data_IF_220580829995
#
_entry.id   IF_220580829995
#
_cell.length_a   1.000
_cell.length_b   1.000
_cell.length_c   1.000
_cell.angle_alpha   90.00
_cell.angle_beta   90.00
_cell.angle_gamma   90.00
#
_symmetry.space_group_name_H-M   'P 1'
#
loop_
_entity.id
_entity.type
_entity.pdbx_description
1 polymer ?
#
# COMPACT_ATOMS: atom_id res chain seq x y z
N UNK A 1 20.09 -49.22 41.15
CA UNK A 1 18.68 -48.18 41.78
C UNK A 1 18.17 -46.87 40.56
N UNK A 2 17.43 -47.05 40.09
CA UNK A 2 16.22 -45.63 39.73
C UNK A 2 16.53 -44.59 39.75
N UNK A 3 16.47 -43.50 39.00
CA UNK A 3 16.87 -43.64 37.31
C UNK A 3 17.60 -42.99 36.57
N UNK A 4 18.42 -42.56 35.67
CA UNK A 4 18.63 -41.57 34.23
C UNK A 4 17.55 -41.31 33.41
N UNK A 5 16.15 -41.66 33.83
CA UNK A 5 15.12 -41.22 32.41
C UNK A 5 14.21 -40.53 33.23
N UNK A 6 14.67 -39.26 33.90
CA UNK A 6 13.99 -38.19 34.35
C UNK A 6 14.69 -36.85 33.68
N UNK A 7 16.00 -37.06 33.26
CA UNK A 7 16.82 -35.56 32.71
C UNK A 7 16.02 -36.07 31.23
N UNK A 8 15.27 -36.81 30.47
CA UNK A 8 14.72 -36.93 29.00
C UNK A 8 13.82 -35.92 28.78
N UNK A 9 12.68 -35.89 29.81
CA UNK A 9 11.20 -35.06 29.89
C UNK A 9 11.34 -33.90 29.94
N UNK A 10 11.91 -33.48 30.67
CA UNK A 10 11.99 -31.59 31.20
C UNK A 10 12.39 -31.11 29.94
N UNK A 11 13.45 -31.61 28.86
CA UNK A 11 13.40 -30.98 27.79
C UNK A 11 13.04 -30.64 26.87
N UNK A 12 11.74 -31.28 26.92
CA UNK A 12 10.58 -31.15 26.12
C UNK A 12 8.92 -30.47 26.36
N UNK A 13 9.54 -29.50 26.87
CA UNK A 13 8.43 -28.64 27.89
C UNK A 13 8.90 -26.99 26.92
N UNK A 14 9.55 -26.58 26.50
CA UNK A 14 10.27 -25.62 26.05
C UNK A 14 9.99 -25.49 24.45
N UNK A 15 9.28 -25.75 24.04
CA UNK A 15 8.81 -25.66 21.98
C UNK A 15 7.66 -25.58 21.89
N UNK A 16 6.59 -24.94 22.88
CA UNK A 16 5.28 -24.96 22.99
C UNK A 16 4.86 -23.27 22.98
N UNK A 17 6.29 -22.56 23.08
CA UNK A 17 6.00 -20.83 23.39
C UNK A 17 6.49 -20.06 21.99
N UNK A 18 6.02 -20.75 21.04
CA UNK A 18 5.51 -20.06 19.23
C UNK A 18 4.29 -20.09 19.52
N UNK A 19 4.07 -18.45 20.58
CA UNK A 19 2.76 -18.10 19.64
C UNK A 19 2.69 -17.29 18.83
N UNK A 20 3.16 -18.28 17.24
CA UNK A 20 2.49 -17.37 16.36
C UNK A 20 1.64 -16.65 16.50
N UNK A 21 1.43 -15.84 16.76
CA UNK A 21 0.10 -14.81 16.15
C UNK A 21 0.11 -15.24 14.68
N UNK A 22 -0.64 -16.18 13.82
CA UNK A 22 -0.87 -15.93 13.04
C UNK A 22 -2.21 -14.37 12.62
N UNK A 23 -1.50 -13.63 12.96
CA UNK A 23 -1.80 -12.33 12.27
C UNK A 23 -2.68 -12.48 11.05
N UNK A 24 -3.89 -12.69 11.20
CA UNK A 24 -4.81 -12.68 9.68
C UNK A 24 -4.50 -11.80 8.86
N UNK A 25 -3.78 -11.80 7.60
CA UNK A 25 -3.47 -10.83 7.24
C UNK A 25 -4.89 -10.11 6.96
N UNK A 26 -4.83 -8.55 7.55
CA UNK A 26 -5.53 -7.83 7.10
C UNK A 26 -5.23 -7.11 5.48
N UNK A 27 -6.67 -7.66 4.72
CA UNK A 27 -6.57 -7.57 3.67
C UNK A 27 -7.00 -5.68 3.01
N UNK A 28 -5.64 -5.19 3.38
CA UNK A 28 -5.85 -3.28 3.38
C UNK A 28 -6.21 -3.41 1.62
N UNK A 29 -6.94 -2.75 1.19
CA UNK A 29 -7.71 -2.78 -0.17
C UNK A 29 -6.27 -1.53 -0.24
N UNK A 30 -5.89 -2.17 -1.76
CA UNK A 30 -4.38 -1.84 -2.19
C UNK A 30 -4.35 -0.03 -2.78
N UNK A 31 -5.78 0.17 -3.14
CA UNK A 31 -6.29 1.78 -2.92
C UNK A 31 -6.33 2.41 -1.62
N UNK A 32 -5.60 3.37 -1.10
CA UNK A 32 -6.34 3.78 0.18
C UNK A 32 -7.46 4.64 -0.30
N UNK A 33 -7.85 4.88 -1.60
CA UNK A 33 -9.20 5.97 -1.88
C UNK A 33 -10.39 5.04 -2.20
N UNK A 34 -10.21 3.68 -2.56
CA UNK A 34 -11.74 3.11 -2.73
C UNK A 34 -13.29 3.29 -2.58
N UNK A 35 -12.52 3.76 -0.72
CA UNK A 35 -13.97 4.52 -0.24
C UNK A 35 -14.70 6.07 -0.75
N UNK A 36 -13.23 6.36 -1.44
CA UNK A 36 -13.92 7.90 -1.25
C UNK A 36 -14.68 8.35 -2.15
N UNK A 37 -16.15 8.59 -1.99
CA UNK A 37 -16.96 9.44 -3.47
C UNK A 37 -17.28 10.92 -2.77
N UNK A 38 -17.18 11.54 -4.06
CA UNK A 38 -17.92 13.23 -3.78
C UNK A 38 -19.48 12.56 -4.01
N UNK A 39 -20.08 13.54 -2.85
CA UNK A 39 -21.65 13.29 -3.03
C UNK A 39 -21.99 14.72 -3.12
N UNK A 40 -21.13 15.66 -3.72
CA UNK A 40 -21.65 17.14 -3.63
C UNK A 40 -22.57 16.87 -5.32
N UNK A 41 -23.23 17.70 -5.40
CA UNK A 41 -24.02 18.04 -6.76
C UNK A 41 -22.35 19.03 -8.03
N UNK A 42 -22.25 18.32 -8.42
CA UNK A 42 -21.36 18.91 -9.36
C UNK A 42 -21.65 19.94 -9.86
N UNK A 43 -20.89 20.92 -9.75
CA UNK A 43 -22.07 22.61 -10.40
C UNK A 43 -20.35 22.92 -10.69
N UNK A 44 -19.74 23.13 -11.86
CA UNK A 44 -19.07 23.93 -12.25
C UNK A 44 -19.22 25.70 -12.16
N UNK A 45 -18.56 25.81 -11.00
CA UNK A 45 -19.00 27.81 -11.26
C UNK A 45 -18.45 28.10 -12.65
N UNK A 46 -18.63 28.96 -13.19
CA UNK A 46 -18.60 29.73 -14.14
C UNK A 46 -16.94 29.95 -15.11
N UNK A 47 -16.68 29.66 -16.23
CA UNK A 47 -15.51 29.71 -16.50
C UNK A 47 -14.32 28.42 -16.03
N UNK A 48 -15.07 27.29 -15.41
CA UNK A 48 -14.36 26.16 -15.10
C UNK A 48 -13.61 25.31 -16.35
N UNK A 49 -14.80 24.96 -17.51
CA UNK A 49 -14.18 24.54 -18.78
C UNK A 49 -12.60 24.98 -18.97
N UNK A 50 -12.59 26.04 -19.35
CA UNK A 50 -11.58 26.88 -19.08
C UNK A 50 -10.63 26.62 -18.70
N UNK A 51 -10.81 26.83 -17.25
CA UNK A 51 -9.92 26.34 -16.10
C UNK A 51 -9.27 24.90 -16.12
N UNK A 52 -9.90 24.11 -16.46
CA UNK A 52 -9.86 22.55 -16.64
C UNK A 52 -8.87 22.39 -17.85
N UNK A 53 -9.23 22.74 -18.77
CA UNK A 53 -8.61 23.05 -19.94
C UNK A 53 -7.06 23.66 -19.92
N UNK A 54 -6.99 24.61 -19.20
CA UNK A 54 -5.25 25.04 -18.69
C UNK A 54 -4.72 24.32 -17.78
N UNK A 55 -5.40 23.64 -17.21
CA UNK A 55 -4.54 22.87 -15.99
C UNK A 55 -4.38 21.42 -16.57
N UNK A 56 -5.10 21.01 -17.53
CA UNK A 56 -4.87 19.71 -18.47
C UNK A 56 -3.94 19.96 -18.93
N UNK A 57 -3.69 21.16 -20.39
CA UNK A 57 -2.94 21.43 -20.62
C UNK A 57 -1.27 21.76 -19.95
N UNK A 58 -1.23 21.98 -18.98
CA UNK A 58 -0.26 22.09 -17.88
C UNK A 58 0.65 20.80 -17.56
N UNK A 59 -0.48 20.17 -17.21
CA UNK A 59 -0.27 18.77 -16.89
C UNK A 59 0.70 18.07 -18.18
N UNK A 60 0.10 18.27 -18.97
CA UNK A 60 0.40 17.05 -20.34
C UNK A 60 1.56 17.92 -20.76
N UNK A 61 1.61 19.19 -20.80
CA UNK A 61 3.31 20.45 -21.00
C UNK A 61 4.62 19.23 -19.92
N UNK A 62 4.13 19.77 -18.24
CA UNK A 62 4.78 18.86 -17.48
C UNK A 62 5.31 17.52 -17.87
N UNK A 63 3.84 16.47 -18.30
CA UNK A 63 4.55 15.31 -18.42
C UNK A 63 5.47 15.16 -19.67
N UNK A 64 5.56 15.69 -20.55
CA UNK A 64 5.87 15.58 -21.89
C UNK A 64 7.52 16.58 -21.74
N UNK A 65 7.89 17.67 -21.23
CA UNK A 65 9.00 18.07 -20.28
C UNK A 65 9.48 17.14 -19.39
N UNK A 66 9.14 16.53 -18.90
CA UNK A 66 10.25 15.68 -18.05
C UNK A 66 10.15 14.74 -18.36
N UNK A 67 9.16 13.78 -19.39
CA UNK A 67 9.63 12.92 -20.12
C UNK A 67 11.02 13.30 -21.26
N UNK A 68 11.00 14.69 -21.70
CA UNK A 68 12.42 14.64 -22.50
C UNK A 68 13.71 15.32 -21.93
N UNK A 69 13.89 15.62 -20.56
CA UNK A 69 14.38 15.92 -19.11
C UNK A 69 15.10 14.53 -18.95
N UNK A 70 14.35 13.53 -18.65
CA UNK A 70 14.50 12.50 -18.01
C UNK A 70 15.45 12.06 -18.65
N UNK A 71 16.90 11.63 -18.31
CA UNK A 71 17.71 10.37 -18.75
C UNK A 71 17.28 9.60 -19.16
N UNK A 72 17.35 9.39 -20.87
CA UNK A 72 16.91 8.10 -21.63
C UNK A 72 17.36 6.51 -20.71
N UNK A 73 16.67 6.53 -19.41
CA UNK A 73 16.79 4.95 -19.72
C UNK A 73 16.61 3.64 -21.02
N UNK A 74 17.68 3.70 -21.82
CA UNK A 74 17.53 2.96 -22.59
C UNK A 74 17.07 1.53 -21.94
N UNK A 75 16.23 0.85 -22.16
CA UNK A 75 15.77 -0.64 -21.62
C UNK A 75 16.70 -1.29 -22.64
#
# INVERSE_FOLDING_TARGET
MIPKLLVGVAGVAIVLGASGWTAASASTDPNPFSHLSCGCAESDPPGSPALRDNINRGIQQGLSASRATAPRVTQ
#
